data_IF_146897124030
#
_entry.id   IF_146897124030
#
_cell.length_a   1.000
_cell.length_b   1.000
_cell.length_c   1.000
_cell.angle_alpha   90.00
_cell.angle_beta   90.00
_cell.angle_gamma   90.00
#
_symmetry.space_group_name_H-M   'P 1'
#
loop_
_entity.id
_entity.type
_entity.pdbx_description
1 polymer ?
#
# COMPACT_ATOMS: atom_id res chain seq x y z
N UNK A 1 4.74 9.26 -3.54
CA UNK A 1 5.69 8.29 -3.41
C UNK A 1 6.68 8.41 -4.29
N UNK A 2 8.00 8.55 -4.59
CA UNK A 2 8.83 8.68 -5.88
C UNK A 2 10.00 8.23 -5.79
N UNK A 3 10.52 7.18 -6.62
CA UNK A 3 12.23 6.45 -6.85
C UNK A 3 12.69 7.49 -7.93
N UNK A 4 14.31 6.90 -7.54
CA UNK A 4 15.17 6.91 -8.64
C UNK A 4 14.99 5.14 -9.46
N UNK A 5 15.87 5.33 -10.97
CA UNK A 5 15.71 4.75 -11.78
C UNK A 5 16.76 3.81 -11.48
N UNK A 6 17.46 2.82 -11.39
CA UNK A 6 18.08 1.99 -11.02
C UNK A 6 19.47 2.54 -12.24
N UNK A 7 20.63 2.14 -11.49
CA UNK A 7 21.83 2.74 -12.30
C UNK A 7 23.16 1.67 -12.27
N UNK A 8 22.78 1.18 -13.64
CA UNK A 8 23.78 0.19 -13.93
C UNK A 8 25.00 0.14 -13.59
N UNK A 9 25.74 1.64 -13.87
CA UNK A 9 27.13 1.41 -13.62
C UNK A 9 27.79 1.68 -11.76
N UNK A 10 26.56 0.97 -10.83
CA UNK A 10 26.17 0.77 -9.60
C UNK A 10 25.75 -0.98 -9.43
N UNK A 11 25.82 -2.00 -10.72
CA UNK A 11 25.54 -2.45 -10.36
C UNK A 11 23.78 -2.86 -10.56
N UNK A 12 22.96 -1.79 -10.83
CA UNK A 12 22.02 -1.78 -9.84
C UNK A 12 20.75 -2.13 -11.51
N UNK A 13 19.64 -3.20 -11.17
CA UNK A 13 18.47 -3.26 -12.23
C UNK A 13 18.34 -1.85 -12.86
N UNK A 14 18.26 -1.84 -14.26
CA UNK A 14 17.69 -0.64 -15.27
C UNK A 14 16.21 -0.71 -14.93
N UNK A 15 15.53 0.57 -14.69
CA UNK A 15 13.92 0.77 -14.28
C UNK A 15 13.37 0.11 -12.99
N UNK A 16 13.92 -0.30 -12.30
CA UNK A 16 13.37 -0.35 -10.93
C UNK A 16 13.81 0.12 -10.21
N UNK A 17 12.81 0.33 -9.09
CA UNK A 17 12.19 1.76 -8.26
C UNK A 17 13.59 1.37 -7.10
N UNK A 18 14.85 2.45 -6.85
CA UNK A 18 15.40 2.21 -5.99
C UNK A 18 14.96 3.88 -5.17
N UNK A 19 15.47 3.80 -3.79
CA UNK A 19 15.82 4.82 -2.70
C UNK A 19 14.42 6.22 -2.84
N UNK A 20 13.45 4.69 -2.64
CA UNK A 20 11.89 5.34 -2.65
C UNK A 20 11.97 6.54 -1.53
N UNK A 21 11.15 7.76 -1.93
CA UNK A 21 10.44 8.50 -0.87
C UNK A 21 9.54 8.92 -0.88
N UNK A 22 8.96 9.16 0.04
CA UNK A 22 7.83 10.01 0.26
C UNK A 22 7.35 11.45 0.41
N UNK A 23 6.57 12.25 -0.46
CA UNK A 23 6.92 13.34 -1.00
C UNK A 23 5.19 13.68 -0.46
N UNK A 24 5.11 14.88 0.56
CA UNK A 24 3.64 15.34 0.65
C UNK A 24 3.71 16.99 -0.32
N UNK A 25 1.96 16.36 -0.77
CA UNK A 25 1.43 18.07 -1.35
C UNK A 25 0.39 17.83 -0.79
N UNK A 26 0.23 19.04 -0.63
CA UNK A 26 -0.89 19.53 -0.16
C UNK A 26 -2.16 20.69 -1.41
N UNK A 27 -3.20 20.39 -1.12
CA UNK A 27 -4.23 21.62 -2.19
C UNK A 27 -4.26 23.03 -1.10
N UNK A 28 -3.86 23.41 -2.06
CA UNK A 28 -3.83 24.84 -1.78
C UNK A 28 -5.35 25.78 -1.80
N UNK A 29 -6.24 24.76 -2.31
CA UNK A 29 -7.67 24.84 -2.21
C UNK A 29 -8.43 24.25 -0.62
N UNK A 30 -8.97 24.20 -0.06
CA UNK A 30 -9.45 23.83 1.18
C UNK A 30 -10.78 23.19 0.62
N UNK A 31 -11.15 21.91 1.44
CA UNK A 31 -11.91 21.29 1.17
C UNK A 31 -12.34 20.56 -0.34
N UNK A 32 -13.29 19.56 -0.56
CA UNK A 32 -13.40 19.13 -1.92
C UNK A 32 -13.32 19.67 -3.11
N UNK A 33 -13.71 21.05 -3.28
CA UNK A 33 -12.98 21.96 -4.73
C UNK A 33 -11.59 22.01 -4.62
N UNK A 34 -10.66 21.48 -3.64
CA UNK A 34 -8.66 21.12 -3.44
C UNK A 34 -9.01 19.83 -4.36
N UNK A 35 -9.72 18.96 -4.60
CA UNK A 35 -9.51 17.81 -5.18
C UNK A 35 -8.76 17.62 -6.28
N UNK A 36 -9.17 18.48 -6.97
CA UNK A 36 -8.52 18.49 -8.62
C UNK A 36 -7.09 19.67 -8.57
N UNK A 37 -6.51 20.01 -7.20
CA UNK A 37 -5.18 20.66 -7.20
C UNK A 37 -5.64 22.22 -7.21
N UNK A 38 -4.76 23.17 -7.45
CA UNK A 38 -3.45 22.53 -7.80
C UNK A 38 -3.34 22.58 -6.35
N UNK A 39 -1.63 21.84 -6.17
CA UNK A 39 -1.03 21.16 -5.12
C UNK A 39 0.45 22.13 -5.11
N UNK A 40 0.50 22.36 -3.59
CA UNK A 40 1.65 22.75 -3.52
C UNK A 40 2.50 21.67 -2.67
N UNK A 41 3.95 21.58 -3.32
CA UNK A 41 4.85 20.73 -2.62
C UNK A 41 5.26 21.21 -1.38
N UNK A 42 5.04 20.50 -0.29
CA UNK A 42 5.60 20.39 1.27
C UNK A 42 6.72 19.59 1.34
N UNK A 43 7.43 18.89 0.86
CA UNK A 43 8.93 18.16 0.91
C UNK A 43 8.79 16.78 1.55
N UNK A 44 9.87 16.75 1.87
CA UNK A 44 9.67 15.10 1.83
C UNK A 44 9.34 14.75 3.54
N UNK A 45 8.17 13.66 3.39
CA UNK A 45 8.32 13.37 4.83
C UNK A 45 8.84 11.79 5.49
N UNK A 46 9.09 11.29 4.60
CA UNK A 46 9.97 10.12 4.94
C UNK A 46 11.06 9.24 3.80
N UNK A 47 12.06 9.18 4.21
CA UNK A 47 13.24 8.79 2.85
C UNK A 47 14.32 7.82 3.54
N UNK A 48 14.53 7.48 2.63
CA UNK A 48 16.23 6.58 3.16
C UNK A 48 17.57 7.45 3.79
N UNK A 49 17.97 7.01 4.96
CA UNK A 49 18.97 7.65 5.60
C UNK A 49 19.47 6.82 6.80
N UNK A 50 20.37 7.56 7.84
CA UNK A 50 21.28 7.05 9.21
C UNK A 50 19.88 6.25 9.61
N UNK A 51 18.77 6.46 9.62
CA UNK A 51 17.73 5.98 10.09
C UNK A 51 16.43 4.84 9.81
N UNK A 52 17.37 4.50 8.31
CA UNK A 52 17.05 3.43 7.94
C UNK A 52 16.78 2.17 8.06
N UNK A 53 16.16 0.93 8.01
CA UNK A 53 16.01 -0.24 8.52
C UNK A 53 16.78 -1.35 7.61
N UNK A 54 17.15 -2.11 8.09
CA UNK A 54 17.72 -3.10 6.92
C UNK A 54 17.19 -4.04 6.08
N UNK A 55 16.01 -3.87 6.49
CA UNK A 55 14.46 -4.90 5.74
C UNK A 55 14.26 -3.96 4.67
N UNK A 56 14.33 -2.68 4.61
CA UNK A 56 13.81 -1.46 3.81
C UNK A 56 14.46 -1.61 2.39
N UNK A 57 15.67 -2.45 1.90
CA UNK A 57 16.45 -2.92 1.11
C UNK A 57 16.30 -1.39 0.04
N UNK A 58 16.64 -1.91 -1.00
CA UNK A 58 17.38 -0.97 -2.38
C UNK A 58 16.46 -0.20 -2.70
N UNK A 59 14.87 -0.90 -2.55
CA UNK A 59 14.08 0.01 -2.38
C UNK A 59 13.68 1.17 -2.14
N UNK A 60 14.11 0.75 -0.82
CA UNK A 60 13.69 1.76 0.51
C UNK A 60 12.09 1.89 0.77
N UNK A 61 11.89 2.75 0.43
CA UNK A 61 10.30 3.63 1.04
C UNK A 61 9.20 3.61 -0.02
N UNK A 62 8.63 2.13 0.05
CA UNK A 62 7.19 2.43 -0.98
C UNK A 62 6.21 2.20 -0.34
N UNK A 63 5.26 3.36 -0.74
CA UNK A 63 3.93 3.35 -0.63
C UNK A 63 4.00 3.94 0.45
N UNK A 64 2.41 4.51 1.08
CA UNK A 64 2.62 5.47 2.46
C UNK A 64 0.84 6.17 2.67
N UNK A 65 0.06 5.19 2.95
CA UNK A 65 -1.66 5.71 3.39
C UNK A 65 -1.38 5.73 5.23
N UNK A 66 -1.23 7.25 5.70
CA UNK A 66 -1.82 7.59 6.67
C UNK A 66 -3.27 6.76 7.22
N UNK A 67 -3.38 6.19 8.59
CA UNK A 67 -4.35 5.99 8.89
C UNK A 67 -4.42 6.75 10.96
N UNK A 68 -4.91 7.15 11.68
CA UNK A 68 -5.38 7.45 12.89
C UNK A 68 -5.59 6.36 13.83
N UNK A 69 -5.02 6.63 14.56
CA UNK A 69 -5.44 5.20 15.87
C UNK A 69 -5.26 6.49 17.50
N UNK A 70 -6.25 6.61 18.40
CA UNK A 70 -6.71 7.47 18.93
C UNK A 70 -6.23 9.07 18.48
N UNK A 71 -5.08 9.24 19.08
CA UNK A 71 -3.98 10.78 18.55
C UNK A 71 -2.76 10.86 17.80
N UNK A 72 -2.12 9.77 17.66
CA UNK A 72 -1.42 9.25 17.05
C UNK A 72 -1.62 8.46 15.31
N UNK A 73 -0.82 8.95 14.73
CA UNK A 73 -0.82 8.95 13.20
C UNK A 73 0.01 7.60 12.78
N UNK A 74 -0.41 6.73 11.93
CA UNK A 74 0.46 5.57 11.55
C UNK A 74 0.15 5.44 10.12
N UNK A 75 1.15 4.56 9.17
CA UNK A 75 1.39 4.53 8.16
C UNK A 75 2.23 2.85 7.98
N UNK A 76 1.40 2.64 6.86
CA UNK A 76 2.14 1.31 6.47
C UNK A 76 3.33 1.89 5.25
N UNK A 77 4.59 1.01 5.41
CA UNK A 77 5.21 1.66 3.93
C UNK A 77 6.41 0.36 3.67
N UNK A 78 6.06 -0.22 2.88
CA UNK A 78 7.21 -1.27 1.73
C UNK A 78 8.44 -1.01 1.86
N UNK A 79 9.14 -2.39 1.95
CA UNK A 79 10.69 -2.55 1.30
C UNK A 79 10.80 -3.38 0.30
N UNK A 80 12.17 -3.55 -0.71
CA UNK A 80 12.44 -4.34 -1.20
C UNK A 80 13.80 -4.28 -1.80
N UNK A 81 14.25 -5.50 -1.45
CA UNK A 81 15.64 -5.74 -2.55
C UNK A 81 15.74 -6.38 -3.48
N UNK A 82 16.30 -5.91 -4.31
CA UNK A 82 16.34 -6.43 -5.71
C UNK A 82 17.66 -7.34 -5.86
N UNK A 83 18.76 -6.66 -5.36
CA UNK A 83 19.94 -7.89 -5.27
C UNK A 83 20.26 -7.92 -3.81
N UNK A 84 20.53 -9.53 -3.46
CA UNK A 84 19.66 -10.50 -4.43
C UNK A 84 18.27 -10.29 -3.83
N UNK A 85 17.31 -10.54 -4.96
CA UNK A 85 16.14 -10.87 -4.85
C UNK A 85 15.22 -11.28 -3.41
N UNK A 86 14.92 -10.43 -2.77
CA UNK A 86 14.38 -10.76 -1.63
C UNK A 86 12.74 -10.67 -1.80
N UNK A 87 11.61 -10.77 -0.86
CA UNK A 87 10.38 -10.42 -0.83
C UNK A 87 9.72 -8.85 -0.95
N UNK A 88 8.75 -8.98 -0.63
CA UNK A 88 8.26 -7.19 0.00
C UNK A 88 7.61 -7.16 1.34
N UNK A 89 8.76 -6.89 2.33
CA UNK A 89 8.37 -6.89 3.63
C UNK A 89 7.72 -5.50 3.59
N UNK A 90 6.59 -5.14 4.54
CA UNK A 90 5.99 -4.12 5.14
C UNK A 90 6.80 -3.90 6.22
N UNK A 91 6.69 -2.33 6.75
CA UNK A 91 6.88 -1.96 8.07
C UNK A 91 6.01 -0.96 8.61
N UNK A 92 5.73 0.01 9.39
CA UNK A 92 5.14 1.16 10.68
C UNK A 92 6.02 2.27 10.40
N UNK A 93 5.24 3.23 10.17
CA UNK A 93 6.19 4.63 11.03
C UNK A 93 4.78 4.99 11.29
N UNK A 94 5.37 6.31 12.27
CA UNK A 94 4.13 7.16 13.14
C UNK A 94 4.35 8.65 13.31
N UNK A 95 3.43 9.52 13.78
CA UNK A 95 3.89 10.45 13.49
C UNK A 95 2.51 11.32 14.66
N UNK A 96 2.77 12.53 15.50
CA UNK A 96 1.67 12.65 16.47
C UNK A 96 0.73 13.90 15.29
N UNK A 97 1.57 14.62 14.05
CA UNK A 97 0.74 14.96 13.09
C UNK A 97 0.82 14.54 11.59
N UNK A 98 -0.29 14.92 10.94
CA UNK A 98 -0.65 13.68 9.42
C UNK A 98 0.67 14.62 8.76
N UNK A 99 0.71 16.06 8.65
CA UNK A 99 2.27 16.54 8.43
C UNK A 99 3.61 15.99 8.99
N UNK A 100 3.73 15.26 9.68
CA UNK A 100 4.75 14.39 10.00
C UNK A 100 5.33 15.53 11.07
N UNK A 101 6.61 15.51 11.58
CA UNK A 101 7.51 14.35 11.39
C UNK A 101 7.19 12.92 11.52
N UNK A 102 7.56 12.08 10.80
CA UNK A 102 7.51 10.56 10.51
C UNK A 102 8.65 10.09 11.21
N UNK A 103 8.48 9.29 12.21
CA UNK A 103 9.38 8.55 12.88
C UNK A 103 8.60 6.96 12.84
N UNK A 104 10.09 6.32 11.71
CA UNK A 104 10.05 4.21 11.60
C UNK A 104 9.74 4.03 12.88
N UNK A 105 8.58 2.65 12.95
CA UNK A 105 8.48 1.83 14.11
C UNK A 105 9.65 1.03 14.31
N UNK A 106 10.33 1.05 15.94
CA UNK A 106 11.51 0.18 15.35
C UNK A 106 11.96 -0.85 15.02
N UNK A 107 13.20 -1.97 15.22
CA UNK A 107 13.32 -2.96 14.09
C UNK A 107 12.51 -4.55 15.04
N UNK A 108 12.50 -3.82 16.42
CA UNK A 108 11.90 -4.83 17.62
C UNK A 108 10.31 -4.87 16.91
N UNK A 109 9.64 -4.30 16.12
CA UNK A 109 8.19 -4.09 15.34
C UNK A 109 8.60 -4.14 14.33
N UNK A 110 9.01 -3.74 13.55
CA UNK A 110 8.98 -3.66 11.84
C UNK A 110 10.55 -4.85 11.49
N UNK A 111 10.18 -5.55 10.17
CA UNK A 111 8.89 -5.34 9.17
C UNK A 111 7.33 -6.19 10.28
N UNK A 112 6.29 -6.12 9.93
CA UNK A 112 5.25 -6.37 10.31
C UNK A 112 5.20 -8.01 9.89
N UNK A 113 4.71 -8.98 10.59
CA UNK A 113 4.69 -10.50 10.77
C UNK A 113 3.34 -10.86 9.74
N UNK A 114 2.54 -9.94 8.71
CA UNK A 114 1.31 -10.34 7.90
C UNK A 114 1.66 -11.17 6.94
N UNK A 115 2.49 -10.80 6.19
CA UNK A 115 2.76 -11.51 5.14
C UNK A 115 4.22 -12.57 4.93
N UNK A 116 4.09 -13.49 4.22
CA UNK A 116 5.30 -14.23 4.25
C UNK A 116 6.58 -13.73 2.94
N UNK A 117 5.72 -13.08 2.12
CA UNK A 117 6.23 -12.99 0.49
C UNK A 117 6.37 -11.60 0.18
N UNK A 118 4.80 -11.09 -0.40
CA UNK A 118 4.32 -10.28 -0.98
C UNK A 118 3.27 -9.18 -0.35
N UNK A 119 3.62 -7.99 -0.07
CA UNK A 119 2.52 -7.25 0.86
C UNK A 119 2.91 -5.73 0.08
N UNK A 120 1.92 -5.29 -0.64
CA UNK A 120 2.47 -3.68 -1.17
C UNK A 120 0.96 -3.03 -1.97
N UNK A 121 1.49 -1.52 -0.82
CA UNK A 121 0.08 -0.08 -1.69
C UNK A 121 -0.95 -0.15 -0.24
N UNK A 122 -0.40 -0.85 1.00
CA UNK A 122 -1.60 -1.35 2.22
C UNK A 122 -2.09 0.08 2.40
N UNK A 123 -3.94 -0.10 2.49
CA UNK A 123 -5.02 1.29 2.97
C UNK A 123 -5.60 0.54 3.80
N UNK A 124 -5.42 1.08 4.69
CA UNK A 124 -6.23 1.34 6.15
C UNK A 124 -7.45 1.87 6.59
N UNK A 125 -8.64 1.26 6.98
CA UNK A 125 -9.70 1.82 7.17
C UNK A 125 -10.23 1.27 8.55
N UNK A 126 -10.79 1.97 9.35
CA UNK A 126 -11.32 2.34 10.77
C UNK A 126 -12.83 1.59 10.33
N UNK A 127 -12.78 0.48 10.91
CA UNK A 127 -14.68 0.07 10.49
C UNK A 127 -15.52 0.45 11.92
N UNK A 128 -16.64 0.45 11.83
CA UNK A 128 -17.99 1.14 12.50
C UNK A 128 -17.80 0.57 13.71
N UNK A 129 -17.22 -0.66 14.14
CA UNK A 129 -17.26 -1.63 15.32
C UNK A 129 -15.59 -0.91 16.14
N UNK A 130 -14.77 0.06 15.18
CA UNK A 130 -13.59 0.41 16.04
C UNK A 130 -12.48 -0.39 16.03
N UNK A 131 -12.38 -1.11 15.09
CA UNK A 131 -11.48 -2.33 14.32
C UNK A 131 -10.96 -1.96 13.26
N UNK A 132 -9.94 -2.16 13.07
CA UNK A 132 -9.08 -2.02 11.48
C UNK A 132 -9.22 -3.05 10.39
N UNK A 133 -9.14 -2.83 9.24
CA UNK A 133 -9.11 -3.42 8.11
C UNK A 133 -7.88 -2.80 6.99
N UNK A 134 -7.13 -3.52 6.71
CA UNK A 134 -5.89 -3.62 5.94
C UNK A 134 -6.34 -4.27 4.66
N UNK A 135 -6.43 -3.61 3.39
CA UNK A 135 -6.10 -4.16 2.29
C UNK A 135 -4.71 -3.99 1.11
N UNK A 136 -4.43 -4.85 0.32
CA UNK A 136 -3.36 -4.69 0.04
C UNK A 136 -3.27 -5.70 -0.89
N UNK A 137 -2.28 -5.69 -2.21
CA UNK A 137 -1.74 -6.51 -2.91
C UNK A 137 -0.93 -7.48 -2.56
N UNK A 138 -1.91 -8.92 -3.09
CA UNK A 138 -0.78 -10.06 -2.86
C UNK A 138 -0.76 -11.08 -3.85
N UNK A 139 0.09 -11.95 -3.65
CA UNK A 139 0.48 -12.54 -4.61
C UNK A 139 -0.78 -14.09 -4.91
N UNK A 140 -1.98 -13.67 -5.25
CA UNK A 140 -2.93 -14.58 -5.76
C UNK A 140 -3.67 -14.64 -7.35
N UNK A 141 -3.86 -15.62 -7.97
CA UNK A 141 -4.75 -15.17 -8.95
C UNK A 141 -5.88 -14.64 -8.77
N UNK A 142 -5.81 -13.07 -9.07
CA UNK A 142 -7.20 -12.40 -9.40
C UNK A 142 -7.95 -12.24 -7.58
N UNK A 143 -7.25 -11.99 -6.63
CA UNK A 143 -6.95 -11.94 -5.31
C UNK A 143 -6.37 -10.64 -4.73
N UNK A 144 -7.27 -9.85 -3.62
CA UNK A 144 -6.19 -9.05 -3.03
C UNK A 144 -6.01 -9.99 -1.60
N UNK A 145 -5.07 -9.19 -0.70
CA UNK A 145 -5.16 -9.77 0.43
C UNK A 145 -5.74 -8.51 1.54
N UNK A 146 -6.06 -8.90 2.86
CA UNK A 146 -6.02 -8.42 3.81
C UNK A 146 -6.09 -8.81 5.13
N UNK A 147 -5.96 -8.14 6.21
CA UNK A 147 -5.17 -8.50 7.55
C UNK A 147 -6.13 -7.38 8.64
N UNK A 148 -6.82 -8.27 9.84
CA UNK A 148 -7.63 -7.35 10.81
C UNK A 148 -6.47 -7.07 12.16
N UNK A 149 -7.10 -5.79 12.51
CA UNK A 149 -6.41 -5.66 13.90
C UNK A 149 -7.56 -4.88 14.54
N UNK A 150 -7.90 -5.46 16.18
CA UNK A 150 -8.35 -4.63 17.36
C UNK A 150 -7.85 -3.18 17.65
N UNK A 151 -6.13 -2.98 17.66
CA UNK A 151 -5.92 -1.58 17.87
C UNK A 151 -5.15 -0.57 17.08
N UNK A 152 -5.42 -1.33 15.72
CA UNK A 152 -4.38 -0.64 14.55
C UNK A 152 -3.19 -1.09 14.59
N UNK A 153 -2.39 -1.81 15.71
CA UNK A 153 -1.18 -2.04 16.01
C UNK A 153 -0.32 -3.70 15.16
N UNK A 154 -1.57 -4.27 16.03
CA UNK A 154 -0.96 -5.85 16.00
C UNK A 154 -2.27 -6.37 15.19
N UNK A 155 -1.60 -6.94 13.91
CA UNK A 155 -2.59 -6.93 12.92
C UNK A 155 -2.47 -8.68 12.39
N UNK A 156 -3.47 -9.50 12.47
CA UNK A 156 -3.80 -10.51 12.15
C UNK A 156 -2.66 -11.32 10.67
N UNK A 157 -2.65 -12.47 10.65
CA UNK A 157 -2.21 -13.34 9.22
C UNK A 157 -2.68 -12.71 8.23
N UNK A 158 -2.35 -12.72 6.93
CA UNK A 158 -2.98 -12.52 5.91
C UNK A 158 -4.17 -13.93 5.50
N UNK A 159 -5.22 -13.14 4.82
CA UNK A 159 -6.20 -13.68 4.14
C UNK A 159 -6.18 -13.19 2.92
N UNK A 160 -6.68 -13.95 1.72
CA UNK A 160 -6.62 -13.36 0.62
C UNK A 160 -8.33 -14.09 0.13
N UNK A 161 -8.90 -13.05 -0.70
CA UNK A 161 -9.75 -13.17 -1.28
C UNK A 161 -10.00 -12.91 -2.63
N UNK A 162 -10.78 -14.08 -3.23
CA UNK A 162 -10.84 -13.85 -4.89
C UNK A 162 -11.89 -12.63 -4.67
N UNK A 163 -11.77 -11.81 -6.01
CA UNK A 163 -12.15 -10.40 -6.54
C UNK A 163 -13.01 -10.99 -7.98
N UNK A 164 -12.25 -11.67 -8.77
CA UNK A 164 -12.52 -12.22 -9.69
C UNK A 164 -13.10 -13.38 -10.17
N UNK A 165 -13.93 -13.84 -10.57
CA UNK A 165 -14.52 -15.59 -11.25
C UNK A 165 -14.30 -15.87 -12.26
N UNK A 166 -13.83 -17.20 -13.05
CA UNK A 166 -13.53 -16.85 -14.40
C UNK A 166 -14.43 -16.76 -15.66
N UNK A 167 -15.78 -17.32 -14.78
CA UNK A 167 -17.14 -16.84 -15.51
C UNK A 167 -17.15 -15.25 -16.33
N UNK A 168 -16.59 -14.36 -14.80
CA UNK A 168 -16.91 -12.84 -15.54
C UNK A 168 -15.59 -12.30 -15.60
N UNK A 169 -14.31 -12.79 -15.47
CA UNK A 169 -12.98 -11.99 -15.13
C UNK A 169 -12.73 -11.63 -16.49
N UNK A 170 -12.50 -9.88 -16.34
CA UNK A 170 -11.58 -9.06 -16.97
C UNK A 170 -10.56 -9.08 -16.63
N UNK A 171 -9.41 -8.99 -15.65
CA UNK A 171 -8.45 -9.59 -15.39
C UNK A 171 -7.53 -10.28 -15.76
N UNK A 172 -6.75 -10.16 -16.27
CA UNK A 172 -5.75 -11.71 -16.67
C UNK A 172 -4.91 -12.33 -15.46
N UNK A 173 -4.74 -13.12 -16.13
CA UNK A 173 -4.46 -14.89 -14.84
C UNK A 173 -3.39 -14.63 -14.34
N UNK A 174 -2.95 -15.12 -12.97
CA UNK A 174 -1.71 -15.18 -12.26
C UNK A 174 -1.77 -13.96 -11.46
N UNK A 175 -0.60 -14.09 -10.71
CA UNK A 175 0.07 -13.81 -9.50
C UNK A 175 0.15 -12.19 -10.10
N UNK A 176 -0.39 -10.84 -9.08
CA UNK A 176 -0.05 -9.62 -9.43
C UNK A 176 -0.67 -9.08 -10.84
N UNK A 177 -1.83 -9.30 -11.27
CA UNK A 177 -2.39 -9.07 -12.40
C UNK A 177 -3.76 -8.49 -11.63
N UNK A 178 -4.58 -8.80 -10.51
CA UNK A 178 -5.29 -8.03 -9.85
C UNK A 178 -4.55 -7.41 -8.75
N UNK A 179 -4.22 -5.84 -9.01
CA UNK A 179 -3.38 -4.89 -7.97
C UNK A 179 -3.70 -3.83 -8.80
N UNK A 180 -4.16 -2.83 -7.81
CA UNK A 180 -4.30 -2.60 -6.24
C UNK A 180 -5.34 -2.32 -5.74
N UNK A 181 -6.17 -2.49 -4.89
CA UNK A 181 -6.84 -2.45 -3.46
C UNK A 181 -6.46 -0.70 -3.44
N UNK A 182 -7.82 0.06 -3.67
CA UNK A 182 -7.58 1.72 -3.44
C UNK A 182 -8.46 2.23 -2.30
N UNK A 183 -9.18 1.40 -1.83
CA UNK A 183 -9.97 1.26 -0.45
C UNK A 183 -11.08 -0.26 -0.21
N UNK A 184 -11.04 -0.08 0.72
CA UNK A 184 -12.48 -0.99 1.01
C UNK A 184 -13.51 -0.25 2.53
N UNK A 185 -14.82 -0.22 1.29
CA UNK A 185 -15.68 0.92 2.32
C UNK A 185 -16.60 0.26 2.94
N UNK A 186 -16.79 0.18 4.55
CA UNK A 186 -17.83 -0.69 4.89
C UNK A 186 -19.51 -0.32 4.97
N UNK A 187 -19.92 -0.36 4.14
CA UNK A 187 -21.20 0.09 3.90
C UNK A 187 -22.45 -0.15 4.93
N UNK A 188 -23.85 0.08 4.99
CA UNK A 188 -24.41 0.47 6.10
C UNK A 188 -25.15 -1.16 6.17
N UNK A 189 -25.39 -2.08 5.22
CA UNK A 189 -25.94 -3.50 5.37
C UNK A 189 -24.63 -4.28 5.80
N UNK A 190 -23.67 -3.97 6.10
CA UNK A 190 -22.15 -4.88 6.58
C UNK A 190 -21.61 -5.39 5.39
N UNK A 191 -21.64 -5.26 4.10
CA UNK A 191 -20.89 -5.08 2.90
C UNK A 191 -19.95 -4.20 2.95
N UNK A 192 -18.74 -4.63 1.93
CA UNK A 192 -17.81 -3.84 1.39
C UNK A 192 -17.53 -3.49 0.39
N UNK A 193 -17.43 -2.23 -0.36
CA UNK A 193 -17.11 -1.86 -1.31
C UNK A 193 -15.44 -1.57 -1.63
N UNK A 194 -15.36 -2.50 -2.74
CA UNK A 194 -13.85 -2.37 -3.14
C UNK A 194 -13.50 -1.58 -4.54
N UNK A 195 -12.49 -0.61 -4.76
CA UNK A 195 -12.45 -0.25 -5.85
C UNK A 195 -11.04 -0.95 -5.98
N UNK A 196 -10.56 -1.16 -6.63
CA UNK A 196 -9.16 -1.62 -7.44
C UNK A 196 -8.92 -1.40 -8.54
N UNK A 197 -7.23 -1.59 -9.06
CA UNK A 197 -7.32 -1.91 -10.59
C UNK A 197 -6.77 -3.32 -10.92
N UNK A 198 -6.83 -3.54 -12.20
CA UNK A 198 -6.13 -5.06 -12.55
C UNK A 198 -5.69 -4.69 -13.92
N UNK A 199 -4.74 -5.50 -14.43
CA UNK A 199 -4.27 -5.57 -15.63
C UNK A 199 -5.25 -6.69 -16.83
N UNK A 200 -5.47 -5.89 -17.86
CA UNK A 200 -6.06 -6.62 -19.03
C UNK A 200 -5.75 -5.87 -19.81
N UNK A 201 -6.15 -6.87 -21.43
CA UNK A 201 -5.91 -6.49 -22.80
C UNK A 201 -7.28 -5.36 -23.17
N UNK A 202 -6.58 -4.24 -23.91
CA UNK A 202 -7.59 -3.37 -24.50
C UNK A 202 -7.01 -3.16 -25.66
N UNK A 203 -7.49 -3.69 -26.92
CA UNK A 203 -7.05 -3.47 -28.33
C UNK A 203 -5.52 -4.22 -28.29
N UNK A 204 -5.52 -5.05 -27.67
CA UNK A 204 -3.96 -5.58 -27.85
C UNK A 204 -3.39 -4.78 -27.00
N UNK A 205 -3.13 -3.84 -26.09
CA UNK A 205 -2.10 -3.23 -25.50
C UNK A 205 -2.80 -3.82 -23.82
N UNK A 206 -1.55 -4.06 -23.25
CA UNK A 206 -1.91 -4.07 -21.63
C UNK A 206 -1.74 -2.76 -20.77
N UNK A 207 -2.97 -2.81 -20.02
CA UNK A 207 -2.85 -1.70 -19.03
C UNK A 207 -3.82 -2.07 -17.93
N UNK A 208 -3.61 -1.13 -16.94
CA UNK A 208 -4.09 -1.35 -15.38
C UNK A 208 -5.42 -0.44 -15.66
N UNK A 209 -7.08 -1.46 -15.56
CA UNK A 209 -8.04 -0.58 -15.82
C UNK A 209 -8.28 -0.57 -14.09
N UNK A 210 -9.45 0.48 -13.90
CA UNK A 210 -10.44 0.31 -12.37
C UNK A 210 -11.44 -0.30 -12.15
N UNK A 211 -11.76 -1.25 -11.73
CA UNK A 211 -12.36 -2.06 -11.27
C UNK A 211 -13.36 -1.53 -9.67
N UNK A 212 -14.78 -1.97 -9.68
CA UNK A 212 -15.13 -2.38 -8.44
C UNK A 212 -15.67 -3.71 -8.47
N UNK A 213 -16.10 -3.64 -6.65
CA UNK A 213 -16.97 -4.92 -6.30
C UNK A 213 -17.17 -4.28 -5.15
N UNK A 214 -18.23 -5.75 -4.73
CA UNK A 214 -19.02 -5.68 -3.30
C UNK A 214 -18.22 -7.10 -2.93
N UNK A 215 -18.05 -6.91 -1.62
CA UNK A 215 -17.65 -8.30 -1.10
C UNK A 215 -18.45 -8.29 0.36
N UNK A 216 -18.84 -9.23 1.09
CA UNK A 216 -19.22 -9.83 2.00
C UNK A 216 -18.40 -10.35 3.03
N UNK A 217 -18.36 -10.27 4.18
CA UNK A 217 -17.64 -11.16 5.23
C UNK A 217 -18.56 -11.76 5.69
N UNK A 218 -18.47 -13.19 5.97
CA UNK A 218 -19.25 -14.08 6.58
C UNK A 218 -18.36 -14.49 7.56
#
# INVERSE_FOLDING_TARGET
MAYRAGDETKGEIARSDYSGRIWRAKSVIPGIKGIAGPYADMGIVLQPGELSQAWEGQQAVASFNPYKVGDTWYAFYDGHNYIPQGGWPTGMARAEKLEGPWTRMTEDFNPLPIVDEFMENTVITQLKNGKYLAVFDSFGDREIGYSLSEDGLNWSKETRIKVQFEDRAWVKDGNHSLRTPLCAIEEDDGTFTVIYTGLMDLREEAFYAVGKCTLAWE
#
